data_IF_793676303709
#
_entry.id   IF_793676303709
#
_cell.length_a   1.000
_cell.length_b   1.000
_cell.length_c   1.000
_cell.angle_alpha   90.00
_cell.angle_beta   90.00
_cell.angle_gamma   90.00
#
_symmetry.space_group_name_H-M   'P 1'
#
loop_
_entity.id
_entity.type
_entity.pdbx_description
1 polymer ?
#
# COMPACT_ATOMS: atom_id res chain seq x y z
N UNK A 1 22.08 -22.07 1.82
CA UNK A 1 21.38 -23.40 1.60
C UNK A 1 19.86 -23.14 2.03
N UNK A 2 19.04 -22.31 1.42
CA UNK A 2 17.53 -22.12 1.12
C UNK A 2 16.58 -23.63 1.46
N UNK A 3 16.32 -23.87 2.68
CA UNK A 3 15.44 -24.75 3.06
C UNK A 3 13.93 -24.31 2.56
N UNK A 4 13.97 -24.79 1.24
CA UNK A 4 12.57 -24.27 0.43
C UNK A 4 11.35 -25.02 1.75
N UNK A 5 10.90 -24.52 2.67
CA UNK A 5 9.97 -25.39 3.64
C UNK A 5 8.54 -25.35 2.61
N UNK A 6 8.44 -26.81 2.43
CA UNK A 6 6.92 -27.09 1.93
C UNK A 6 6.01 -26.45 2.45
N UNK A 7 4.70 -26.19 2.07
CA UNK A 7 3.62 -25.57 2.84
C UNK A 7 3.11 -26.84 4.03
N UNK A 8 3.43 -28.01 3.98
CA UNK A 8 3.46 -28.62 4.73
C UNK A 8 3.98 -28.84 6.41
N UNK A 9 5.07 -28.29 6.14
CA UNK A 9 5.70 -28.27 7.56
C UNK A 9 6.06 -27.05 8.25
N UNK A 10 4.70 -25.67 7.97
CA UNK A 10 4.18 -24.83 8.31
C UNK A 10 3.20 -25.30 9.92
N UNK A 11 3.47 -24.67 11.19
CA UNK A 11 2.78 -25.22 12.26
C UNK A 11 1.32 -24.48 12.16
N UNK A 12 0.39 -24.80 12.99
CA UNK A 12 -0.80 -23.97 12.80
C UNK A 12 -0.96 -22.73 12.48
N UNK A 13 -0.02 -22.39 13.60
CA UNK A 13 -0.21 -21.25 14.84
C UNK A 13 0.92 -19.86 13.54
N UNK A 14 1.99 -20.48 12.88
CA UNK A 14 2.27 -20.20 11.67
C UNK A 14 1.52 -20.15 10.51
N UNK A 15 0.74 -20.98 10.19
CA UNK A 15 -0.41 -20.89 8.89
C UNK A 15 -0.81 -19.25 9.30
N UNK A 16 -1.47 -19.28 10.49
CA UNK A 16 -2.47 -18.65 10.80
C UNK A 16 -2.11 -16.89 10.97
N UNK A 17 -0.77 -16.67 11.08
CA UNK A 17 -0.18 -15.42 11.17
C UNK A 17 0.27 -15.11 9.35
N UNK A 18 0.77 -16.11 8.55
CA UNK A 18 0.87 -15.81 7.29
C UNK A 18 -0.60 -15.59 6.22
N UNK A 19 -1.35 -16.35 6.45
CA UNK A 19 -3.21 -16.08 6.11
C UNK A 19 -3.49 -14.61 6.54
N UNK A 20 -3.18 -14.07 7.68
CA UNK A 20 -3.43 -12.94 8.36
C UNK A 20 -2.05 -12.07 7.20
N UNK A 21 -1.11 -12.62 6.96
CA UNK A 21 -0.51 -11.35 6.39
C UNK A 21 -0.53 -11.48 5.07
N UNK A 22 -1.13 -12.48 4.15
CA UNK A 22 -1.90 -11.98 2.93
C UNK A 22 -2.83 -11.78 2.62
N UNK A 23 -4.29 -12.27 3.79
CA UNK A 23 -5.42 -11.58 3.81
C UNK A 23 -5.35 -9.60 3.94
N UNK A 24 -4.09 -9.32 4.54
CA UNK A 24 -3.76 -7.57 4.77
C UNK A 24 -3.59 -7.21 3.57
N UNK A 25 -2.18 -8.34 3.00
CA UNK A 25 -1.66 -7.39 1.65
C UNK A 25 -3.10 -7.36 0.61
N UNK A 26 -3.71 -8.44 0.50
CA UNK A 26 -4.72 -8.52 -0.66
C UNK A 26 -5.85 -7.15 -0.52
N UNK A 27 -6.11 -7.09 0.83
CA UNK A 27 -7.04 -6.38 1.09
C UNK A 27 -6.78 -4.33 0.97
N UNK A 28 -5.51 -4.81 1.48
CA UNK A 28 -4.58 -3.51 1.38
C UNK A 28 -4.50 -2.94 -0.20
N UNK A 29 -4.12 -3.94 -1.38
CA UNK A 29 -4.20 -3.97 -2.77
C UNK A 29 -5.54 -3.40 -3.43
N UNK A 30 -6.70 -4.03 -2.94
CA UNK A 30 -7.52 -3.94 -3.36
C UNK A 30 -8.33 -2.38 -2.68
N UNK A 31 -8.01 -1.89 -1.58
CA UNK A 31 -8.49 -0.68 -1.43
C UNK A 31 -7.42 0.30 -2.02
N UNK A 32 -6.13 0.02 -2.08
CA UNK A 32 -5.49 1.14 -3.15
C UNK A 32 -5.88 0.90 -4.24
N UNK A 33 -6.31 0.22 -5.45
CA UNK A 33 -6.54 0.38 -6.48
C UNK A 33 -7.66 0.73 -6.18
N UNK A 34 -8.99 0.86 -5.64
CA UNK A 34 -10.43 1.69 -5.41
C UNK A 34 -9.61 3.55 -5.13
N UNK A 35 -9.25 3.72 -3.77
CA UNK A 35 -8.28 4.94 -4.10
C UNK A 35 -7.62 5.45 -5.17
N UNK A 36 -6.84 4.81 -5.62
CA UNK A 36 -6.22 5.49 -6.73
C UNK A 36 -6.75 5.54 -7.97
N UNK A 37 -8.16 4.91 -7.72
CA UNK A 37 -8.98 5.41 -9.33
C UNK A 37 -9.68 6.39 -8.84
N UNK A 38 -10.49 6.67 -7.38
CA UNK A 38 -11.03 7.95 -6.98
C UNK A 38 -9.95 8.85 -7.24
N UNK A 39 -8.93 8.81 -7.18
CA UNK A 39 -7.93 9.97 -6.43
C UNK A 39 -7.42 10.30 -7.86
N UNK A 40 -6.91 9.43 -8.80
CA UNK A 40 -6.59 9.80 -10.26
C UNK A 40 -7.74 10.36 -11.28
N UNK A 41 -9.25 9.64 -11.21
CA UNK A 41 -10.10 10.27 -11.64
C UNK A 41 -10.45 12.04 -11.50
N UNK A 42 -10.47 12.05 -10.05
CA UNK A 42 -10.29 13.34 -8.93
C UNK A 42 -9.53 14.61 -10.12
N UNK A 43 -8.38 14.02 -10.15
CA UNK A 43 -7.01 14.63 -10.71
C UNK A 43 -7.27 15.25 -12.09
N UNK A 44 -7.83 13.98 -12.82
CA UNK A 44 -7.59 14.27 -14.32
C UNK A 44 -8.86 15.28 -14.77
N UNK A 45 -10.02 14.81 -13.78
CA UNK A 45 -11.29 15.81 -13.99
C UNK A 45 -11.10 17.26 -13.51
N UNK A 46 -9.90 17.36 -12.24
CA UNK A 46 -9.84 18.66 -11.80
C UNK A 46 -8.93 19.55 -13.18
N UNK A 47 -8.36 18.46 -13.63
CA UNK A 47 -7.08 18.91 -14.52
C UNK A 47 -7.69 19.49 -15.65
N UNK A 48 -8.35 18.73 -16.49
CA UNK A 48 -9.15 18.77 -17.48
C UNK A 48 -10.15 20.59 -17.69
N UNK A 49 -11.04 20.21 -16.23
CA UNK A 49 -11.52 21.86 -15.98
C UNK A 49 -10.79 22.90 -16.06
N UNK A 50 -9.54 22.53 -15.41
CA UNK A 50 -8.64 23.94 -15.39
C UNK A 50 -7.90 24.28 -16.47
N UNK A 51 -7.66 23.30 -17.51
CA UNK A 51 -7.58 23.65 -18.76
C UNK A 51 -8.61 24.12 -19.92
N UNK A 52 -10.02 23.57 -19.60
CA UNK A 52 -11.54 24.43 -20.45
C UNK A 52 -11.69 25.73 -19.60
N UNK A 53 -11.77 25.78 -18.77
CA UNK A 53 -12.32 26.60 -18.01
C UNK A 53 -11.57 27.75 -17.67
N UNK A 54 -10.77 28.72 -18.57
CA UNK A 54 -10.05 29.76 -18.54
C UNK A 54 -11.01 31.01 -18.03
N UNK A 55 -11.75 30.82 -17.63
CA UNK A 55 -12.56 32.58 -17.90
C UNK A 55 -14.16 32.46 -17.18
N UNK A 56 -14.88 31.34 -17.16
CA UNK A 56 -15.98 31.64 -16.08
C UNK A 56 -16.61 30.48 -15.11
N UNK A 57 -16.61 31.53 -13.79
CA UNK A 57 -17.26 30.80 -12.76
C UNK A 57 -18.72 30.82 -12.91
N UNK A 58 -19.38 29.46 -13.55
CA UNK A 58 -20.96 29.20 -13.74
C UNK A 58 -21.02 28.47 -12.44
N UNK A 59 -22.69 28.38 -11.70
CA UNK A 59 -23.09 28.08 -10.88
C UNK A 59 -22.88 25.95 -11.06
N UNK A 60 -22.86 25.76 -12.58
CA UNK A 60 -22.09 24.14 -12.89
C UNK A 60 -20.74 24.34 -12.77
N UNK A 61 -20.08 25.14 -12.49
CA UNK A 61 -18.51 24.97 -12.24
C UNK A 61 -18.15 24.83 -10.78
N UNK A 62 -19.06 25.57 -10.35
CA UNK A 62 -18.82 25.42 -8.60
C UNK A 62 -19.94 24.01 -7.99
N UNK A 63 -20.34 23.35 -8.52
CA UNK A 63 -20.99 22.32 -8.16
C UNK A 63 -19.86 21.48 -8.56
N UNK A 64 -19.54 20.78 -9.83
CA UNK A 64 -18.73 19.92 -10.07
C UNK A 64 -16.79 20.01 -9.14
N UNK A 65 -17.19 21.28 -8.91
CA UNK A 65 -15.56 21.36 -8.43
C UNK A 65 -15.71 20.95 -6.85
N UNK A 66 -16.62 20.86 -6.34
CA UNK A 66 -17.63 20.35 -4.76
C UNK A 66 -17.04 18.83 -5.24
N UNK A 67 -17.91 18.10 -6.26
CA UNK A 67 -17.92 16.91 -6.35
C UNK A 67 -16.39 16.35 -6.76
N UNK A 68 -15.51 16.97 -7.07
CA UNK A 68 -14.13 16.32 -7.51
C UNK A 68 -13.67 16.27 -6.48
N UNK A 69 -13.72 17.45 -5.27
CA UNK A 69 -13.39 17.43 -4.10
C UNK A 69 -13.66 16.55 -2.89
N UNK A 70 -15.20 15.75 -3.12
CA UNK A 70 -15.56 14.80 -2.04
C UNK A 70 -14.95 14.02 -2.84
N UNK A 71 -14.91 13.30 -3.92
CA UNK A 71 -14.49 12.09 -4.95
C UNK A 71 -12.52 12.12 -4.13
N UNK A 72 -12.05 13.25 -4.57
CA UNK A 72 -10.63 13.23 -3.74
C UNK A 72 -10.10 12.76 -2.26
N UNK A 73 -11.49 13.43 -1.37
CA UNK A 73 -11.51 13.19 0.06
C UNK A 73 -11.52 11.97 0.39
N UNK A 74 -12.73 11.44 -0.32
CA UNK A 74 -13.44 9.82 -0.09
C UNK A 74 -11.91 8.93 -0.48
N UNK A 75 -11.16 9.07 -1.71
CA UNK A 75 -9.76 8.61 -2.21
C UNK A 75 -9.02 8.28 -0.92
N UNK A 76 -8.69 9.75 -0.30
CA UNK A 76 -7.63 10.07 0.54
C UNK A 76 -8.34 9.21 1.60
N UNK A 77 -9.25 9.04 2.36
CA UNK A 77 -9.85 8.14 3.54
C UNK A 77 -9.55 6.84 3.04
N UNK A 78 -9.75 6.38 2.08
CA UNK A 78 -10.05 4.49 1.61
C UNK A 78 -8.69 4.55 1.66
N UNK A 79 -7.38 5.25 0.92
CA UNK A 79 -6.38 4.82 1.15
C UNK A 79 -5.77 4.90 2.59
N UNK A 80 -5.67 6.22 3.40
CA UNK A 80 -5.49 6.26 4.72
C UNK A 80 -6.03 4.81 5.69
N UNK A 81 -7.28 4.01 5.00
CA UNK A 81 -7.52 2.93 5.70
C UNK A 81 -6.94 1.30 4.81
N UNK A 82 -6.66 1.68 3.87
CA UNK A 82 -5.84 0.72 3.43
C UNK A 82 -4.56 0.42 4.16
N UNK A 83 -3.60 1.22 4.01
CA UNK A 83 -2.93 1.57 4.89
C UNK A 83 -2.51 1.08 5.97
N UNK A 84 -3.30 2.38 7.33
CA UNK A 84 -3.39 1.88 8.44
C UNK A 84 -4.09 0.57 9.47
N UNK A 85 -5.01 0.01 8.34
CA UNK A 85 -5.53 -1.09 9.11
C UNK A 85 -5.03 -2.28 8.00
N UNK A 86 -5.09 -2.29 7.49
CA UNK A 86 -4.28 -3.42 6.10
C UNK A 86 -3.38 -3.65 5.87
N UNK A 87 -2.12 -2.73 5.80
CA UNK A 87 -1.10 -2.94 5.52
C UNK A 87 -0.10 -2.89 6.83
N UNK A 88 -0.45 -2.64 7.80
CA UNK A 88 0.16 -2.51 9.28
C UNK A 88 -0.27 -3.68 9.54
N UNK A 89 -1.25 -4.55 9.65
CA UNK A 89 -1.86 -5.69 10.02
C UNK A 89 -1.43 -7.07 9.34
N UNK A 90 -0.84 -6.89 7.92
CA UNK A 90 -0.37 -7.22 7.16
C UNK A 90 1.26 -7.61 7.51
N UNK A 91 1.82 -6.28 8.01
CA UNK A 91 2.84 -6.55 8.65
C UNK A 91 3.30 -7.18 9.72
N UNK A 92 2.38 -7.12 10.79
CA UNK A 92 2.26 -7.85 11.96
C UNK A 92 2.48 -9.36 11.38
N UNK A 93 1.32 -9.97 10.34
CA UNK A 93 1.52 -11.06 10.08
C UNK A 93 2.63 -11.73 10.01
N UNK A 94 3.58 -10.84 8.90
CA UNK A 94 4.71 -11.73 8.37
C UNK A 94 5.61 -11.27 9.31
N UNK A 95 5.84 -10.44 10.38
CA UNK A 95 6.67 -10.62 11.23
C UNK A 95 6.71 -11.38 12.37
N UNK A 96 5.62 -12.02 12.69
CA UNK A 96 5.44 -13.36 13.64
C UNK A 96 5.52 -14.34 12.86
N UNK A 97 5.42 -14.50 11.57
CA UNK A 97 5.59 -15.32 10.86
C UNK A 97 7.13 -16.18 10.92
N UNK A 98 8.13 -14.95 10.49
CA UNK A 98 9.12 -14.92 10.73
C UNK A 98 9.85 -13.59 10.99
N UNK A 99 11.01 -14.04 11.86
CA UNK A 99 12.04 -12.77 12.01
C UNK A 99 12.83 -12.50 11.16
N UNK A 100 12.90 -12.90 10.04
CA UNK A 100 13.26 -12.14 8.63
C UNK A 100 12.58 -10.71 8.28
N UNK A 101 11.15 -11.21 8.31
CA UNK A 101 10.65 -10.03 7.92
C UNK A 101 10.20 -9.12 9.01
N UNK A 102 10.66 -8.91 10.37
CA UNK A 102 10.69 -7.98 11.22
C UNK A 102 11.59 -6.57 10.74
N UNK A 103 12.46 -6.70 9.97
CA UNK A 103 13.14 -5.38 9.65
C UNK A 103 12.04 -5.06 8.40
N UNK A 104 11.90 -5.67 7.50
CA UNK A 104 11.11 -4.65 6.15
C UNK A 104 9.51 -4.48 6.86
N UNK A 105 9.00 -4.98 7.93
CA UNK A 105 8.07 -4.67 9.00
C UNK A 105 8.17 -3.63 9.22
N UNK A 106 9.12 -3.50 10.13
CA UNK A 106 9.34 -2.20 11.11
C UNK A 106 9.73 -1.04 10.19
N UNK A 107 10.63 -0.85 8.74
CA UNK A 107 10.66 -0.03 7.95
C UNK A 107 9.75 0.87 7.45
N UNK A 108 8.40 -0.28 6.91
CA UNK A 108 7.00 -0.32 6.35
C UNK A 108 6.17 1.16 7.23
N UNK A 109 6.18 -0.11 9.19
CA UNK A 109 5.69 0.79 9.98
C UNK A 109 6.08 2.17 10.06
N UNK A 110 7.13 2.56 10.25
CA UNK A 110 7.95 4.13 10.50
C UNK A 110 7.96 5.01 9.41
N UNK A 111 7.92 4.24 8.22
CA UNK A 111 8.16 4.89 7.17
C UNK A 111 6.63 5.97 6.81
N UNK A 112 5.63 4.89 7.15
CA UNK A 112 4.51 5.03 6.39
C UNK A 112 3.85 5.82 7.79
N UNK A 113 4.26 5.56 9.24
CA UNK A 113 3.34 6.19 10.50
C UNK A 113 3.80 7.84 10.45
N UNK A 114 5.30 7.59 10.64
CA UNK A 114 5.95 8.80 10.51
C UNK A 114 5.93 9.87 9.37
N UNK A 115 5.78 9.68 8.24
CA UNK A 115 5.51 10.09 7.10
C UNK A 115 3.84 10.84 7.47
N UNK A 116 3.15 10.34 8.22
CA UNK A 116 1.97 10.78 8.05
C UNK A 116 1.64 11.97 9.11
N UNK A 117 2.40 11.77 9.99
CA UNK A 117 2.63 12.42 11.61
C UNK A 117 2.94 13.64 10.80
N UNK A 118 4.71 13.63 10.17
CA UNK A 118 4.99 14.65 9.73
C UNK A 118 4.36 16.21 8.86
N UNK A 119 3.10 15.19 8.05
CA UNK A 119 2.25 15.77 7.00
C UNK A 119 1.25 16.73 8.01
N UNK A 120 0.79 15.43 8.70
CA UNK A 120 -0.42 16.48 9.54
C UNK A 120 0.30 17.83 10.57
N UNK A 121 1.70 17.60 11.14
CA UNK A 121 2.49 18.47 11.92
C UNK A 121 2.69 19.16 10.96
N UNK A 122 2.97 19.24 10.04
CA UNK A 122 3.67 19.97 8.63
C UNK A 122 2.30 20.52 8.37
N UNK A 123 1.34 20.14 8.02
CA UNK A 123 0.09 21.12 7.58
C UNK A 123 -0.48 22.04 8.41
N UNK A 124 -0.49 21.33 9.91
CA UNK A 124 -0.76 22.25 11.28
C UNK A 124 0.22 23.54 11.29
N UNK A 125 1.40 23.60 11.41
CA UNK A 125 2.47 24.29 11.31
C UNK A 125 2.78 25.31 10.12
N UNK A 126 1.88 25.03 8.83
CA UNK A 126 1.83 25.73 7.52
C UNK A 126 0.74 26.97 8.05
N UNK A 127 0.11 27.29 9.00
CA UNK A 127 -0.56 28.33 9.22
C UNK A 127 0.08 29.24 9.40
N UNK A 128 1.73 28.60 10.25
CA UNK A 128 1.62 30.01 11.27
C UNK A 128 3.43 30.30 10.78
N UNK A 129 3.98 28.89 10.64
CA UNK A 129 5.68 29.25 9.89
C UNK A 129 5.78 28.31 8.63
N UNK A 130 5.67 29.03 7.49
CA UNK A 130 5.85 28.28 6.09
C UNK A 130 6.95 27.75 6.53
N UNK A 131 8.24 28.06 6.51
CA UNK A 131 9.49 28.14 6.22
C UNK A 131 9.95 26.72 6.62
N UNK A 132 9.20 26.44 7.92
CA UNK A 132 9.22 24.93 8.99
C UNK A 132 8.58 24.32 8.44
N UNK A 133 7.37 24.54 8.29
CA UNK A 133 6.87 23.50 7.20
C UNK A 133 7.25 22.91 6.20
N UNK A 134 7.78 23.72 5.78
CA UNK A 134 8.61 22.76 3.93
C UNK A 134 9.25 22.03 4.24
N UNK A 135 9.78 22.05 5.61
CA UNK A 135 11.55 21.32 6.10
C UNK A 135 10.37 20.54 6.97
N UNK A 136 9.44 20.31 7.39
CA UNK A 136 8.81 19.44 8.00
C UNK A 136 8.18 17.83 6.71
N UNK A 137 7.72 18.62 6.34
CA UNK A 137 6.92 18.16 4.43
C UNK A 137 7.96 17.24 3.66
N UNK A 138 9.28 17.97 3.81
CA UNK A 138 9.91 17.21 2.95
C UNK A 138 10.77 15.98 3.77
N UNK A 139 11.14 16.07 4.72
CA UNK A 139 11.44 14.88 6.05
C UNK A 139 10.00 13.57 5.97
N UNK A 140 8.62 14.49 5.81
CA UNK A 140 7.42 13.12 5.56
C UNK A 140 8.14 12.66 4.50
N UNK A 141 7.95 13.51 3.35
CA UNK A 141 8.30 12.94 2.08
C UNK A 141 9.37 11.68 1.78
N UNK A 142 10.75 12.12 2.48
CA UNK A 142 11.83 11.04 3.34
C UNK A 142 11.74 9.94 3.72
N UNK A 143 10.34 9.80 5.01
CA UNK A 143 10.18 9.05 5.58
C UNK A 143 9.38 7.96 4.41
N UNK A 144 8.33 8.51 3.89
CA UNK A 144 7.14 7.68 2.92
C UNK A 144 8.22 6.89 1.67
N UNK A 145 9.13 7.81 1.58
CA UNK A 145 10.58 7.06 0.93
C UNK A 145 10.92 5.66 1.26
N UNK A 146 11.64 5.96 2.63
CA UNK A 146 11.93 4.71 3.47
C UNK A 146 10.80 3.67 3.55
N UNK A 147 9.51 3.96 3.87
CA UNK A 147 8.01 2.97 3.70
C UNK A 147 7.81 2.04 2.58
N UNK A 148 8.42 3.06 1.42
CA UNK A 148 7.86 1.94 0.19
C UNK A 148 9.08 1.22 -0.20
N UNK A 149 10.52 1.61 -0.16
CA UNK A 149 11.57 0.88 -0.13
C UNK A 149 11.60 -0.76 1.01
N UNK A 150 11.23 -0.56 2.28
CA UNK A 150 10.85 -1.60 3.33
C UNK A 150 9.31 -2.53 2.63
N UNK A 151 8.56 -2.04 1.94
CA UNK A 151 7.74 -2.44 1.31
C UNK A 151 7.81 -3.45 0.05
N UNK A 152 8.13 -2.47 -0.88
CA UNK A 152 9.23 -3.66 -1.84
C UNK A 152 10.61 -4.95 -1.16
N UNK A 153 11.39 -4.55 -0.58
CA UNK A 153 12.14 -4.96 0.00
C UNK A 153 10.98 -6.76 0.89
N UNK A 154 9.86 -6.42 1.90
CA UNK A 154 9.31 -7.44 1.78
C UNK A 154 8.47 -8.37 0.77
N UNK A 155 8.33 -7.96 -0.77
CA UNK A 155 7.70 -8.46 -1.33
C UNK A 155 8.67 -9.73 -2.41
N UNK A 156 10.10 -8.91 -2.37
CA UNK A 156 11.23 -9.33 -2.57
C UNK A 156 11.04 -10.55 -2.12
N UNK A 157 11.55 -10.41 -0.66
CA UNK A 157 11.66 -11.45 0.63
C UNK A 157 10.48 -12.81 0.14
N UNK A 158 9.47 -12.42 0.04
CA UNK A 158 7.88 -13.28 -0.42
C UNK A 158 8.04 -14.59 -1.37
N UNK A 159 8.82 -13.13 -2.48
CA UNK A 159 9.46 -14.17 -3.68
C UNK A 159 10.72 -15.32 -3.45
N UNK A 160 10.88 -14.96 -2.68
CA UNK A 160 12.54 -16.04 -2.33
C UNK A 160 12.21 -16.90 -1.19
N UNK A 161 10.83 -16.76 -0.42
CA UNK A 161 10.40 -17.88 0.21
C UNK A 161 9.36 -18.76 -0.49
N UNK A 162 8.60 -18.37 -1.43
CA UNK A 162 7.42 -18.69 -1.61
C UNK A 162 7.93 -19.41 -3.14
N UNK A 163 8.51 -18.37 -3.90
CA UNK A 163 8.97 -18.71 -5.29
C UNK A 163 7.74 -18.14 -6.65
N UNK A 164 7.38 -16.64 -5.91
CA UNK A 164 6.16 -16.51 -6.59
C UNK A 164 6.40 -15.02 -7.36
N UNK A 165 7.32 -14.98 -8.79
CA UNK A 165 7.50 -13.44 -9.45
C UNK A 165 6.56 -12.68 -9.28
N UNK A 166 5.16 -12.87 -9.57
CA UNK A 166 4.35 -11.75 -9.62
C UNK A 166 4.68 -10.95 -8.16
N UNK A 167 5.55 -11.26 -7.23
CA UNK A 167 5.73 -10.12 -5.84
C UNK A 167 6.45 -9.70 -6.16
N UNK A 168 7.54 -10.33 -6.95
CA UNK A 168 9.10 -9.77 -7.02
C UNK A 168 8.76 -8.61 -8.43
N UNK A 169 7.97 -8.58 -9.37
CA UNK A 169 7.27 -7.50 -9.88
C UNK A 169 6.86 -6.77 -9.34
N UNK A 170 5.41 -6.88 -8.83
CA UNK A 170 4.96 -5.59 -7.93
C UNK A 170 6.01 -4.92 -6.99
N UNK A 171 7.44 -5.44 -6.53
CA UNK A 171 8.21 -5.10 -5.66
C UNK A 171 9.07 -4.09 -6.63
N UNK A 172 9.50 -4.62 -7.96
CA UNK A 172 9.99 -3.40 -8.76
C UNK A 172 8.98 -2.24 -9.60
N UNK A 173 8.07 -2.66 -9.60
CA UNK A 173 7.19 -1.89 -10.09
C UNK A 173 6.86 -0.65 -9.29
N UNK A 174 6.48 -1.11 -7.74
CA UNK A 174 6.66 0.07 -6.64
C UNK A 174 7.58 1.09 -6.51
N UNK A 175 9.18 0.32 -6.89
CA UNK A 175 10.26 1.13 -6.85
C UNK A 175 10.14 1.92 -7.73
N UNK A 176 9.87 2.05 -9.01
CA UNK A 176 9.79 2.74 -10.17
C UNK A 176 8.49 3.53 -10.18
N UNK A 177 7.14 3.32 -9.10
CA UNK A 177 6.47 4.08 -8.77
C UNK A 177 6.62 5.60 -8.08
N UNK A 178 8.09 5.24 -7.22
CA UNK A 178 8.54 6.49 -6.38
C UNK A 178 8.38 7.49 -7.67
N UNK A 179 9.41 7.58 -8.68
CA UNK A 179 9.26 8.48 -9.95
C UNK A 179 8.05 8.70 -10.71
N UNK A 180 7.45 7.56 -10.77
CA UNK A 180 6.36 7.47 -11.77
C UNK A 180 4.93 7.13 -10.77
N UNK A 181 4.17 7.70 -9.89
CA UNK A 181 3.02 7.54 -9.29
C UNK A 181 1.55 6.70 -10.07
N UNK A 182 1.90 6.73 -10.93
CA UNK A 182 0.67 6.37 -11.70
C UNK A 182 0.80 4.91 -11.68
N UNK A 183 2.09 4.65 -12.05
CA UNK A 183 2.45 3.15 -12.26
C UNK A 183 2.39 2.05 -10.88
N UNK A 184 1.71 2.94 -9.34
CA UNK A 184 1.74 2.23 -8.08
C UNK A 184 0.13 1.06 -8.46
N UNK A 185 -0.29 1.68 -9.64
CA UNK A 185 -1.87 1.40 -9.57
C UNK A 185 -1.55 -0.25 -10.00
N UNK A 186 -0.78 -0.45 -10.91
CA UNK A 186 -0.68 -1.56 -11.70
C UNK A 186 -0.13 -2.37 -10.78
N UNK A 187 0.75 -1.82 -9.97
CA UNK A 187 1.54 -3.01 -8.90
C UNK A 187 1.23 -3.40 -7.84
N UNK A 188 -0.32 -2.61 -7.80
CA UNK A 188 -1.28 -2.99 -6.82
C UNK A 188 -2.09 -4.14 -7.59
N UNK A 189 -2.39 -4.37 -8.61
CA UNK A 189 -3.38 -5.48 -9.47
C UNK A 189 -2.47 -6.33 -9.30
N UNK A 190 -1.17 -6.68 -9.76
CA UNK A 190 -0.87 -7.61 -9.63
C UNK A 190 -0.04 -8.24 -8.09
N UNK A 191 0.08 -7.16 -7.08
CA UNK A 191 -0.27 -7.39 -5.84
C UNK A 191 -1.60 -8.64 -5.04
N UNK A 192 -2.54 -7.68 -5.58
CA UNK A 192 -3.62 -8.97 -5.56
C UNK A 192 -4.10 -9.74 -5.74
N UNK A 193 -3.16 -10.28 -7.32
CA UNK A 193 -3.88 -11.35 -8.12
C UNK A 193 -2.45 -12.71 -7.29
N UNK A 194 -1.07 -11.82 -6.35
CA UNK A 194 -0.40 -12.87 -6.04
C UNK A 194 -0.70 -13.08 -4.71
N UNK A 195 -1.68 -12.18 -3.69
CA UNK A 195 -1.83 -12.54 -2.65
C UNK A 195 -3.10 -13.37 -2.63
N UNK A 196 -3.92 -13.59 -3.67
CA UNK A 196 -5.01 -14.14 -3.62
C UNK A 196 -4.58 -15.43 -3.87
N UNK A 197 -3.80 -16.10 -5.38
CA UNK A 197 -3.06 -16.93 -5.36
C UNK A 197 -2.52 -17.81 -4.20
N UNK A 198 -1.89 -16.92 -3.32
CA UNK A 198 -1.26 -17.27 -1.99
C UNK A 198 -2.35 -17.87 -0.83
N UNK A 199 -2.95 -17.07 -0.46
CA UNK A 199 -4.48 -17.69 -0.03
C UNK A 199 -5.01 -18.40 -0.34
N UNK A 200 -5.59 -18.93 -2.00
CA UNK A 200 -5.93 -19.55 -2.41
C UNK A 200 -4.52 -21.72 -1.76
N UNK A 201 -3.87 -21.17 -1.93
CA UNK A 201 -2.71 -22.25 -1.56
C UNK A 201 -2.51 -22.59 -0.44
N UNK A 202 -2.58 -21.40 0.56
CA UNK A 202 -2.79 -21.56 2.15
C UNK A 202 -4.01 -22.64 2.58
N UNK A 203 -5.21 -22.17 1.84
CA UNK A 203 -6.73 -22.98 2.05
C UNK A 203 -6.65 -24.00 1.67
N UNK A 204 -6.22 -24.49 0.87
CA UNK A 204 -6.43 -25.75 -0.35
C UNK A 204 -5.41 -27.06 0.67
N UNK A 205 -4.55 -26.69 1.64
CA UNK A 205 -3.36 -27.44 2.24
C UNK A 205 -4.18 -27.75 3.49
N UNK A 206 -5.45 -28.39 4.28
CA UNK A 206 -5.84 -29.10 5.36
C UNK A 206 -5.40 -30.56 4.86
N UNK A 207 -4.44 -31.01 5.29
CA UNK A 207 -5.07 -32.85 5.12
C UNK A 207 -5.52 -33.52 4.09
N UNK A 208 -5.32 -33.51 3.34
CA UNK A 208 -6.06 -34.41 2.06
C UNK A 208 -5.27 -35.93 1.96
N UNK A 209 -4.30 -35.85 2.88
CA UNK A 209 -3.27 -37.39 2.77
C UNK A 209 -3.44 -37.76 4.26
N UNK A 210 -5.12 -37.76 5.01
CA UNK A 210 -4.69 -38.47 6.18
C UNK A 210 -6.00 -39.09 5.79
N UNK A 211 -6.20 -40.76 5.40
CA UNK A 211 -6.92 -42.10 5.56
C UNK A 211 -8.25 -41.84 5.72
N UNK A 212 -8.94 -42.17 4.45
CA UNK A 212 -9.76 -43.69 4.21
C UNK A 212 -9.79 -43.98 3.10
#
# INVERSE_FOLDING_TARGET
MSVSRGFDDISDLERGSLIRGFKGLRNYSLLYIIASLLLGSSLLWGFIRFMIVRRALSISSISASILILIMGLAGCLILLIAVFLYLMDSMNGFSEFNVRYSTSSSMVKVGYLGACLMFIIGFLVSLIIPLISLILIFFGIMLLVVGRIGFAYLLTKINSDFKESAFLISAIIYIVGILLPPVDFIASIILFIASNSMLSRLKVSPTSVVSV
#
